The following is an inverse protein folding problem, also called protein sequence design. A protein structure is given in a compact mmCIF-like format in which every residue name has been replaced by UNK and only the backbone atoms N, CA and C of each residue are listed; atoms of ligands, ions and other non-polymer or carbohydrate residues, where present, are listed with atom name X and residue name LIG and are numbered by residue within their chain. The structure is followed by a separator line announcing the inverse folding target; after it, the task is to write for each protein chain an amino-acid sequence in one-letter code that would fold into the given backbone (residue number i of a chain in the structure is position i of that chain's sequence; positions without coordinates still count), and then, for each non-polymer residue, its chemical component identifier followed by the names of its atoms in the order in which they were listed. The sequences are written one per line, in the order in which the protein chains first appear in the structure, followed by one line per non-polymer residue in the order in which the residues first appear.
data_IF_449642648915
#
_entry.id   IF_449642648915
#
_cell.length_a   1.000
_cell.length_b   1.000
_cell.length_c   1.000
_cell.angle_alpha   90.00
_cell.angle_beta   90.00
_cell.angle_gamma   90.00
#
_symmetry.space_group_name_H-M   'P 1'
#
loop_
_entity.id
_entity.type
_entity.pdbx_description
1 polymer ?
#
# COMPACT_ATOMS: atom_id res chain seq x y z
N UNK A 1 3.51 -24.82 81.94
CA UNK A 1 2.75 -23.42 81.58
C UNK A 1 3.63 -22.33 81.36
N UNK A 2 4.91 -22.39 81.80
CA UNK A 2 5.45 -21.05 81.58
C UNK A 2 6.56 -21.16 80.49
N UNK A 3 6.66 -22.14 79.77
CA UNK A 3 7.27 -22.21 78.77
C UNK A 3 6.36 -21.98 77.07
N UNK A 4 5.29 -22.10 77.55
CA UNK A 4 4.31 -22.08 76.26
C UNK A 4 4.13 -20.48 76.20
N UNK A 5 4.03 -19.76 77.49
CA UNK A 5 3.71 -18.72 77.43
C UNK A 5 5.04 -17.60 77.04
N UNK A 6 6.14 -18.31 77.13
CA UNK A 6 7.63 -17.38 76.27
C UNK A 6 7.31 -17.91 75.10
N UNK A 7 7.04 -18.71 74.32
CA UNK A 7 7.12 -19.30 72.99
C UNK A 7 6.06 -18.14 72.42
N UNK A 8 5.09 -17.79 72.62
CA UNK A 8 3.65 -17.19 72.28
C UNK A 8 3.85 -15.70 72.60
N UNK A 9 5.07 -15.10 73.15
CA UNK A 9 5.32 -14.31 73.20
C UNK A 9 6.67 -13.33 72.53
N UNK A 10 7.61 -14.39 72.40
CA UNK A 10 8.34 -14.79 71.17
C UNK A 10 7.93 -14.79 69.84
N UNK A 11 6.87 -15.40 69.61
CA UNK A 11 6.47 -15.87 68.47
C UNK A 11 5.57 -14.31 67.84
N UNK A 12 4.59 -13.81 68.63
CA UNK A 12 4.30 -12.27 68.48
C UNK A 12 5.24 -11.05 68.32
N UNK A 13 6.39 -11.05 68.98
CA UNK A 13 7.22 -10.33 68.83
C UNK A 13 7.99 -10.77 67.54
N UNK A 14 8.14 -12.04 67.35
CA UNK A 14 8.61 -12.27 65.84
C UNK A 14 7.63 -12.08 64.21
N UNK A 15 6.15 -12.22 64.84
CA UNK A 15 5.59 -11.95 63.98
C UNK A 15 4.98 -10.36 63.57
N UNK A 16 5.50 -9.57 64.87
CA UNK A 16 5.00 -7.84 64.58
C UNK A 16 6.49 -7.19 64.13
N UNK A 17 7.79 -8.18 63.80
CA UNK A 17 9.13 -7.65 63.40
C UNK A 17 8.81 -8.01 61.51
N UNK A 18 7.78 -9.29 61.80
CA UNK A 18 7.65 -9.72 59.58
C UNK A 18 6.25 -8.07 59.41
N UNK A 19 5.61 -7.75 60.28
CA UNK A 19 5.06 -6.97 59.48
C UNK A 19 5.22 -5.34 59.82
N UNK A 20 6.47 -5.12 59.88
CA UNK A 20 7.81 -4.19 59.63
C UNK A 20 7.75 -3.81 57.96
N UNK A 21 6.97 -3.71 57.32
CA UNK A 21 6.93 -3.97 55.65
C UNK A 21 7.81 -2.58 55.40
N UNK A 22 8.69 -2.59 54.35
CA UNK A 22 9.40 -1.50 54.40
C UNK A 22 8.03 -0.65 53.62
N UNK A 23 7.83 0.65 53.95
CA UNK A 23 7.19 1.01 53.12
C UNK A 23 8.07 2.07 52.43
N UNK A 24 7.92 1.64 50.95
CA UNK A 24 8.09 2.17 49.83
C UNK A 24 7.53 3.22 49.41
N UNK A 25 7.95 4.55 49.89
CA UNK A 25 7.33 6.05 50.05
C UNK A 25 7.18 5.95 48.15
N UNK A 26 5.70 5.26 48.28
CA UNK A 26 4.95 5.65 46.86
C UNK A 26 4.70 7.00 46.72
N UNK A 27 5.63 7.49 45.94
CA UNK A 27 5.15 9.28 45.81
C UNK A 27 3.85 8.95 45.24
N UNK A 28 2.90 9.56 45.17
CA UNK A 28 2.06 10.21 43.83
C UNK A 28 2.58 11.21 43.01
N UNK A 29 3.78 10.32 42.17
CA UNK A 29 4.54 11.13 41.30
C UNK A 29 4.12 11.61 40.20
N UNK A 30 4.02 12.79 40.10
CA UNK A 30 3.93 13.46 38.83
C UNK A 30 5.07 12.59 38.06
N UNK A 31 5.06 11.85 36.62
CA UNK A 31 5.85 11.27 35.77
C UNK A 31 5.79 12.04 34.65
N UNK A 32 7.30 12.06 34.46
CA UNK A 32 7.77 12.99 33.02
C UNK A 32 7.23 11.92 31.95
N UNK A 33 6.93 12.18 30.83
CA UNK A 33 6.43 11.26 29.10
C UNK A 33 6.87 11.89 28.75
N UNK A 34 7.92 10.27 28.70
CA UNK A 34 9.13 10.38 27.30
C UNK A 34 8.24 9.90 25.89
N UNK A 35 8.55 11.00 24.86
CA UNK A 35 8.62 10.53 23.39
C UNK A 35 9.87 10.27 22.68
N UNK A 36 9.61 9.47 21.64
CA UNK A 36 10.55 8.80 20.84
C UNK A 36 10.46 9.53 19.55
N UNK A 37 10.57 10.96 18.81
CA UNK A 37 10.41 10.70 17.04
C UNK A 37 11.39 10.28 16.21
N UNK A 38 10.72 9.14 15.09
CA UNK A 38 11.99 8.81 14.03
C UNK A 38 12.18 10.15 13.17
N UNK A 39 13.10 10.61 12.82
CA UNK A 39 13.64 12.20 12.14
C UNK A 39 13.64 11.35 10.93
N UNK A 40 14.71 10.14 10.78
CA UNK A 40 15.19 9.44 9.60
C UNK A 40 15.50 7.62 9.88
N UNK A 41 15.07 7.21 8.83
CA UNK A 41 15.79 6.06 9.25
C UNK A 41 14.36 4.81 9.29
N UNK A 42 14.84 3.46 9.70
CA UNK A 42 14.21 2.00 9.68
C UNK A 42 13.21 2.18 11.53
N UNK A 43 11.98 1.74 11.22
CA UNK A 43 11.08 2.17 12.75
C UNK A 43 10.24 0.86 12.49
N UNK A 44 10.55 -0.34 13.31
CA UNK A 44 9.00 -1.05 12.79
C UNK A 44 9.12 -2.40 13.97
N UNK A 45 8.15 -2.80 14.17
CA UNK A 45 7.94 -3.96 15.46
C UNK A 45 8.65 -3.74 16.50
N UNK A 46 9.35 -2.44 16.80
CA UNK A 46 9.93 -2.08 18.33
C UNK A 46 11.39 -2.10 18.18
N UNK A 47 11.63 -2.60 16.89
CA UNK A 47 13.16 -2.02 15.81
C UNK A 47 13.18 -0.69 15.67
N UNK A 48 14.74 -0.40 15.77
CA UNK A 48 14.95 1.23 15.36
C UNK A 48 16.09 1.08 14.34
N UNK A 49 16.40 1.80 13.22
CA UNK A 49 17.95 1.97 13.35
C UNK A 49 17.85 3.61 12.48
N UNK A 50 18.40 4.40 12.71
CA UNK A 50 18.82 5.87 12.09
C UNK A 50 18.94 7.06 13.09
N UNK A 51 18.26 8.27 12.65
CA UNK A 51 18.10 9.68 13.48
C UNK A 51 16.67 9.68 14.53
N UNK A 52 16.79 9.68 15.15
CA UNK A 52 15.86 9.99 16.31
C UNK A 52 15.69 10.98 17.29
N UNK A 53 14.66 11.15 17.68
CA UNK A 53 15.23 12.68 18.83
C UNK A 53 14.02 11.99 20.22
N UNK A 54 14.71 12.09 21.30
CA UNK A 54 13.95 11.87 22.79
C UNK A 54 13.18 12.88 22.86
N UNK A 55 12.12 13.35 23.49
CA UNK A 55 12.03 14.61 24.10
C UNK A 55 10.61 14.02 24.91
N UNK A 56 10.96 15.44 26.18
CA UNK A 56 9.47 15.22 27.28
C UNK A 56 8.16 15.85 26.88
N UNK A 57 7.41 14.92 26.34
CA UNK A 57 5.91 15.23 26.39
C UNK A 57 5.28 16.13 27.27
N UNK A 58 4.47 17.12 26.82
CA UNK A 58 3.73 18.32 27.74
C UNK A 58 4.52 18.36 29.07
N UNK A 59 5.77 18.52 28.99
CA UNK A 59 6.64 19.18 30.37
C UNK A 59 5.46 20.50 31.43
N UNK A 60 5.94 20.09 32.51
CA UNK A 60 5.53 21.12 33.61
C UNK A 60 6.11 22.05 33.32
N UNK A 61 5.43 23.02 33.97
CA UNK A 61 5.72 24.76 33.62
C UNK A 61 6.96 25.12 34.38
N UNK A 62 6.87 24.66 35.59
CA UNK A 62 7.88 23.93 36.37
C UNK A 62 9.45 23.46 36.59
N UNK A 63 9.86 23.09 35.00
CA UNK A 63 10.86 22.41 35.08
C UNK A 63 11.80 22.73 34.08
N UNK A 64 12.79 22.47 35.00
CA UNK A 64 13.56 23.90 35.12
C UNK A 64 15.26 23.03 34.06
N UNK A 65 15.10 21.79 34.08
CA UNK A 65 15.94 20.68 33.74
C UNK A 65 15.50 19.75 33.27
N UNK A 66 16.31 18.85 31.94
CA UNK A 66 16.20 17.71 31.74
C UNK A 66 17.54 16.69 31.64
N UNK A 67 17.61 15.78 32.16
CA UNK A 67 18.85 14.92 31.72
C UNK A 67 18.09 13.86 30.52
N UNK A 68 18.78 13.56 29.52
CA UNK A 68 18.46 11.93 28.95
C UNK A 68 19.84 11.16 29.50
N UNK A 69 19.13 9.99 29.15
CA UNK A 69 19.39 8.83 29.64
C UNK A 69 19.52 7.57 28.49
N UNK A 70 20.47 7.04 28.29
CA UNK A 70 20.44 5.33 27.32
C UNK A 70 21.39 4.50 27.97
N UNK A 71 20.40 3.48 28.87
CA UNK A 71 21.19 2.04 29.39
C UNK A 71 21.86 2.53 30.94
N UNK A 72 20.83 3.98 31.41
CA UNK A 72 21.69 4.82 32.59
C UNK A 72 22.75 5.50 32.50
N UNK A 73 23.34 5.76 31.34
CA UNK A 73 24.11 6.58 30.69
C UNK A 73 23.55 7.72 30.61
N UNK A 74 24.39 8.78 30.99
CA UNK A 74 23.79 10.09 30.60
C UNK A 74 24.73 10.72 29.20
N UNK A 75 23.31 11.40 28.32
CA UNK A 75 23.70 11.38 27.36
C UNK A 75 24.04 13.13 26.94
N UNK A 76 22.54 14.03 27.76
CA UNK A 76 22.63 15.07 27.30
C UNK A 76 21.54 15.71 28.05
N UNK A 77 22.05 17.14 28.72
CA UNK A 77 21.39 17.97 29.76
C UNK A 77 21.01 19.30 28.76
N UNK A 78 19.35 19.25 29.15
CA UNK A 78 19.01 20.87 28.75
C UNK A 78 18.19 21.49 29.28
N UNK A 79 18.36 22.59 29.78
CA UNK A 79 17.83 23.21 30.89
C UNK A 79 17.21 24.49 30.13
N UNK A 80 16.56 24.76 29.11
CA UNK A 80 15.45 25.02 28.35
C UNK A 80 14.65 24.47 27.62
N UNK A 81 13.26 24.85 27.37
CA UNK A 81 12.19 24.27 26.41
C UNK A 81 12.75 24.56 24.72
N UNK A 82 13.01 23.76 24.11
CA UNK A 82 12.37 22.30 24.32
C UNK A 82 13.09 21.50 24.29
N UNK A 83 12.77 20.68 25.36
CA UNK A 83 13.45 19.74 25.86
C UNK A 83 13.67 18.62 25.04
N UNK A 84 14.49 18.53 24.32
CA UNK A 84 14.92 17.18 23.37
C UNK A 84 16.48 16.94 23.26
N UNK A 85 16.63 15.65 23.28
CA UNK A 85 18.06 14.79 22.99
C UNK A 85 17.67 14.42 21.30
N UNK A 86 18.84 14.78 20.54
CA UNK A 86 18.95 13.83 19.45
C UNK A 86 19.98 13.00 19.00
N UNK A 87 19.90 11.72 18.28
CA UNK A 87 20.89 10.84 18.38
C UNK A 87 20.85 10.44 17.39
N UNK A 88 21.57 9.30 17.06
CA UNK A 88 21.92 7.90 15.67
C UNK A 88 21.91 7.28 16.71
N UNK A 89 21.24 6.03 16.09
CA UNK A 89 21.95 4.56 16.85
C UNK A 89 22.83 4.22 16.19
N UNK A 90 23.65 4.13 15.80
CA UNK A 90 24.77 3.84 15.44
C UNK A 90 25.66 4.32 16.31
N UNK A 91 25.65 5.06 17.37
CA UNK A 91 26.41 5.74 18.33
C UNK A 91 26.67 4.86 19.44
N UNK A 92 25.52 3.54 19.54
CA UNK A 92 25.30 2.77 20.57
C UNK A 92 25.68 1.44 19.79
N UNK A 93 25.79 0.51 20.91
CA UNK A 93 26.34 -0.95 19.72
C UNK A 93 24.67 -1.72 19.36
N UNK A 94 24.60 -2.82 18.44
CA UNK A 94 23.45 -3.35 18.22
C UNK A 94 22.80 -3.94 19.19
N UNK A 95 21.75 -3.88 19.84
CA UNK A 95 21.03 -4.58 20.35
C UNK A 95 19.81 -3.89 21.29
N UNK A 96 19.67 -4.65 22.78
CA UNK A 96 18.29 -3.67 23.42
C UNK A 96 18.83 -2.60 23.99
N UNK A 97 18.32 -1.53 23.68
CA UNK A 97 18.57 0.11 24.36
C UNK A 97 17.60 0.39 25.07
N UNK A 98 17.63 0.92 26.75
CA UNK A 98 16.85 1.47 27.40
C UNK A 98 16.49 3.39 27.39
N UNK A 99 16.03 3.95 26.94
CA UNK A 99 15.77 5.04 26.94
C UNK A 99 15.22 6.03 28.27
N UNK A 100 15.81 6.96 29.10
CA UNK A 100 15.01 7.51 29.99
C UNK A 100 15.50 8.59 30.45
N UNK A 101 14.81 9.32 30.98
CA UNK A 101 14.48 11.11 31.53
C UNK A 101 14.94 10.92 33.06
N UNK A 102 15.67 12.01 33.31
CA UNK A 102 15.46 12.70 34.86
C UNK A 102 15.08 14.61 34.41
N UNK A 103 13.94 14.59 35.39
CA UNK A 103 13.92 16.35 35.15
C UNK A 103 13.96 16.83 36.86
N UNK A 104 14.59 17.75 36.76
CA UNK A 104 14.46 18.62 38.17
C UNK A 104 13.47 19.89 37.93
N UNK A 105 12.72 20.39 39.11
CA UNK A 105 11.81 21.03 38.80
C UNK A 105 12.54 22.52 39.55
N UNK A 106 11.90 23.46 39.48
CA UNK A 106 12.61 24.99 39.77
C UNK A 106 12.33 24.85 41.76
N UNK A 107 11.60 23.86 42.07
CA UNK A 107 11.55 23.72 43.73
C UNK A 107 12.63 22.89 44.11
N UNK A 108 13.56 22.48 43.39
CA UNK A 108 14.81 21.45 43.54
C UNK A 108 14.42 20.23 43.74
N UNK A 109 13.30 19.17 43.48
CA UNK A 109 12.60 18.22 43.63
C UNK A 109 12.76 17.98 41.71
N UNK A 110 12.91 15.97 42.06
CA UNK A 110 12.96 15.58 40.75
C UNK A 110 12.12 14.42 40.26
N UNK A 111 11.66 14.78 39.06
CA UNK A 111 10.66 13.82 38.59
C UNK A 111 11.54 12.59 37.27
N UNK A 112 11.26 11.40 37.71
CA UNK A 112 11.73 10.67 36.59
C UNK A 112 10.56 10.24 35.63
N UNK A 113 11.11 9.64 34.26
CA UNK A 113 10.71 9.39 33.11
C UNK A 113 9.90 8.32 33.10
N UNK A 114 8.86 8.17 32.04
CA UNK A 114 8.58 6.53 31.51
C UNK A 114 9.67 6.33 30.83
N UNK A 115 9.85 5.12 30.44
CA UNK A 115 10.95 4.10 29.29
C UNK A 115 10.70 3.89 28.72
N UNK A 116 11.87 4.10 27.48
CA UNK A 116 11.33 3.53 26.37
C UNK A 116 12.46 2.64 26.07
N UNK A 117 12.00 1.05 25.48
CA UNK A 117 13.06 0.20 24.93
C UNK A 117 12.77 -0.31 24.04
N UNK A 118 13.93 -0.45 23.02
CA UNK A 118 13.87 -0.48 21.62
C UNK A 118 15.09 -1.04 20.92
N UNK A 119 15.27 -2.06 20.13
CA UNK A 119 16.35 -2.75 19.52
C UNK A 119 16.87 -1.87 18.28
N UNK A 120 18.33 -1.75 18.52
CA UNK A 120 18.91 -1.19 18.09
C UNK A 120 19.59 -1.80 16.81
N UNK A 121 19.19 -1.44 15.54
CA UNK A 121 19.83 -2.83 14.85
C UNK A 121 20.67 -1.56 14.00
N UNK A 122 21.69 -2.20 13.21
CA UNK A 122 22.72 -2.37 12.08
C UNK A 122 22.39 -1.64 10.98
N UNK A 123 22.56 -0.84 10.30
CA UNK A 123 22.05 -0.74 8.97
C UNK A 123 21.93 -1.79 8.04
N UNK A 124 22.29 -2.90 8.04
CA UNK A 124 22.70 -3.90 7.50
C UNK A 124 21.38 -5.07 7.52
N UNK A 125 21.27 -4.83 8.70
CA UNK A 125 20.00 -6.00 9.71
C UNK A 125 18.51 -4.56 9.63
N UNK A 126 18.63 -3.22 9.41
CA UNK A 126 17.28 -2.87 9.24
C UNK A 126 17.30 -2.88 7.91
N UNK A 127 18.12 -2.85 6.39
CA UNK A 127 17.71 -2.93 5.45
C UNK A 127 17.20 -4.45 4.96
N UNK A 128 17.65 -5.59 5.79
CA UNK A 128 17.16 -6.88 5.47
C UNK A 128 15.61 -6.90 6.16
N UNK A 129 15.43 -6.42 7.11
CA UNK A 129 13.84 -5.78 7.89
C UNK A 129 13.05 -5.23 6.70
N UNK A 130 13.83 -4.10 6.00
CA UNK A 130 13.22 -3.66 5.49
C UNK A 130 12.47 -4.22 3.87
N UNK A 131 13.91 -5.26 3.11
CA UNK A 131 13.63 -6.17 2.13
C UNK A 131 12.14 -7.09 2.18
N UNK A 132 12.19 -7.71 3.49
CA UNK A 132 11.64 -8.91 3.93
C UNK A 132 10.28 -8.37 3.98
N UNK A 133 9.46 -6.80 4.06
CA UNK A 133 8.39 -6.61 3.43
C UNK A 133 8.21 -6.22 2.27
N UNK A 134 9.15 -5.09 1.80
CA UNK A 134 8.81 -4.54 0.45
C UNK A 134 8.80 -5.41 -0.52
N UNK A 135 9.79 -6.57 -0.40
CA UNK A 135 9.82 -7.43 -1.99
C UNK A 135 8.60 -7.91 -1.71
N UNK A 136 8.16 -8.96 -0.63
CA UNK A 136 6.65 -9.84 -1.15
C UNK A 136 5.72 -8.93 -1.82
N UNK A 137 5.35 -7.78 -1.04
CA UNK A 137 4.47 -6.70 -1.69
C UNK A 137 4.75 -6.21 -3.22
N UNK A 138 5.88 -6.02 -3.56
CA UNK A 138 5.95 -5.72 -5.20
C UNK A 138 5.93 -6.75 -5.56
N UNK A 139 6.38 -8.13 -5.57
CA UNK A 139 6.14 -9.00 -6.24
C UNK A 139 4.84 -9.45 -6.26
N UNK A 140 4.05 -9.58 -5.62
CA UNK A 140 2.72 -9.62 -5.17
C UNK A 140 1.79 -8.32 -5.82
N UNK A 141 2.06 -7.77 -6.24
CA UNK A 141 1.63 -6.27 -7.23
C UNK A 141 2.10 -6.72 -9.00
N UNK A 142 3.59 -7.10 -8.86
CA UNK A 142 3.84 -7.45 -10.17
C UNK A 142 3.04 -8.33 -10.52
N UNK A 143 2.88 -9.69 -9.84
CA UNK A 143 2.00 -10.58 -10.20
C UNK A 143 1.23 -10.36 -10.71
N UNK A 144 -0.12 -9.34 -9.89
CA UNK A 144 -1.32 -9.11 -10.24
C UNK A 144 -1.40 -8.21 -11.79
N UNK A 145 -0.33 -7.43 -11.74
CA UNK A 145 -0.12 -6.86 -12.87
C UNK A 145 0.03 -7.37 -14.73
N UNK A 146 0.97 -8.49 -13.89
CA UNK A 146 1.22 -9.41 -15.13
C UNK A 146 -0.20 -10.09 -15.48
N UNK A 147 -0.57 -10.39 -14.11
CA UNK A 147 -2.16 -10.99 -14.88
C UNK A 147 -3.09 -10.58 -15.17
N UNK A 148 -3.16 -9.37 -14.63
CA UNK A 148 -4.95 -8.45 -15.84
C UNK A 148 -3.94 -7.67 -16.78
N UNK A 149 -2.65 -8.07 -17.36
CA UNK A 149 -2.45 -7.48 -18.51
C UNK A 149 -2.19 -9.05 -19.24
N UNK A 150 -1.91 -9.75 -18.95
CA UNK A 150 -1.39 -11.06 -19.92
C UNK A 150 -2.44 -12.11 -19.68
N UNK A 151 -3.96 -11.65 -19.15
CA UNK A 151 -5.14 -12.94 -19.25
C UNK A 151 -5.89 -12.01 -20.69
N UNK A 152 -5.77 -11.22 -20.57
CA UNK A 152 -7.02 -10.27 -21.85
C UNK A 152 -6.22 -10.61 -23.04
N UNK A 153 -4.77 -10.49 -23.16
CA UNK A 153 -4.06 -10.58 -23.81
C UNK A 153 -3.87 -11.92 -24.93
N UNK A 154 -3.93 -12.95 -23.82
CA UNK A 154 -4.20 -14.77 -24.35
C UNK A 154 -5.65 -15.14 -24.57
N UNK A 155 -6.89 -14.33 -23.85
CA UNK A 155 -8.07 -14.68 -24.24
C UNK A 155 -8.65 -13.85 -25.44
N UNK A 156 -7.74 -12.78 -25.52
CA UNK A 156 -8.44 -12.04 -27.15
C UNK A 156 -8.06 -12.66 -28.24
N UNK A 157 -9.22 -13.90 -28.57
CA UNK A 157 -9.30 -14.17 -29.75
C UNK A 157 -9.68 -13.67 -30.34
N UNK A 158 -9.81 -12.65 -31.40
CA UNK A 158 -10.83 -12.04 -32.87
C UNK A 158 -11.52 -13.25 -32.94
N UNK A 159 -12.97 -13.01 -32.34
CA UNK A 159 -14.08 -13.20 -32.38
C UNK A 159 -14.53 -12.59 -34.17
N UNK A 160 -14.52 -13.97 -35.06
CA UNK A 160 -15.12 -13.38 -36.51
C UNK A 160 -16.40 -12.54 -36.31
N UNK A 161 -16.93 -11.41 -36.43
CA UNK A 161 -18.09 -11.14 -36.86
C UNK A 161 -19.11 -11.60 -38.01
N UNK A 162 -20.17 -12.10 -37.77
CA UNK A 162 -20.95 -12.83 -38.34
C UNK A 162 -22.40 -11.93 -38.34
N UNK A 163 -23.16 -11.88 -39.05
CA UNK A 163 -24.07 -11.07 -39.30
C UNK A 163 -25.33 -11.50 -38.73
N UNK A 164 -26.32 -10.79 -38.11
CA UNK A 164 -28.01 -11.38 -37.35
C UNK A 164 -26.77 -12.23 -35.83
N UNK A 165 -25.69 -12.44 -35.57
CA UNK A 165 -25.17 -13.08 -34.21
C UNK A 165 -24.42 -11.63 -33.15
N UNK A 166 -25.74 -10.92 -33.16
CA UNK A 166 -25.23 -10.17 -31.83
C UNK A 166 -25.11 -10.79 -31.24
N UNK A 167 -23.70 -10.50 -29.86
CA UNK A 167 -23.58 -11.43 -28.70
C UNK A 167 -24.70 -10.39 -27.69
N UNK A 168 -24.11 -11.35 -25.98
CA UNK A 168 -25.09 -10.40 -25.31
C UNK A 168 -25.56 -8.74 -25.09
N UNK A 169 -24.63 -8.55 -25.13
CA UNK A 169 -24.53 -6.74 -25.01
C UNK A 169 -25.32 -6.13 -26.48
N UNK A 170 -26.02 -7.03 -27.70
CA UNK A 170 -26.54 -6.92 -28.53
C UNK A 170 -25.41 -6.17 -29.93
N UNK A 171 -26.39 -5.50 -30.98
CA UNK A 171 -25.37 -4.74 -31.98
C UNK A 171 -25.61 -3.04 -31.94
N UNK A 172 -24.60 -2.78 -32.48
CA UNK A 172 -24.48 -1.23 -32.72
C UNK A 172 -24.47 -0.98 -34.34
N UNK A 173 -24.73 0.34 -34.50
CA UNK A 173 -24.77 0.73 -35.69
C UNK A 173 -23.74 2.08 -36.17
N UNK A 174 -22.61 1.45 -36.88
CA UNK A 174 -21.71 2.55 -36.74
C UNK A 174 -22.01 4.10 -37.07
N UNK A 175 -22.22 5.32 -36.56
CA UNK A 175 -22.71 6.58 -37.51
C UNK A 175 -21.69 7.15 -37.94
N UNK A 176 -20.35 6.62 -37.93
CA UNK A 176 -19.98 7.13 -39.62
C UNK A 176 -19.61 6.20 -40.56
N UNK A 177 -19.60 5.04 -40.67
CA UNK A 177 -19.46 4.03 -41.67
C UNK A 177 -20.71 2.95 -41.77
N UNK A 178 -21.78 3.68 -41.01
CA UNK A 178 -22.88 2.73 -41.40
C UNK A 178 -23.03 1.40 -41.13
N UNK A 179 -22.21 0.70 -40.68
CA UNK A 179 -21.97 -0.64 -40.84
C UNK A 179 -22.40 -1.28 -39.52
N UNK A 180 -23.12 -2.27 -39.28
CA UNK A 180 -23.39 -3.27 -38.20
C UNK A 180 -22.19 -3.64 -37.59
N UNK A 181 -22.33 -4.08 -36.63
CA UNK A 181 -21.24 -4.65 -35.27
C UNK A 181 -21.69 -4.97 -33.63
N UNK A 182 -21.65 -6.53 -33.74
CA UNK A 182 -21.82 -6.71 -32.22
C UNK A 182 -20.68 -5.71 -31.41
N UNK A 183 -21.44 -5.65 -30.22
CA UNK A 183 -20.85 -4.62 -29.28
C UNK A 183 -20.18 -5.37 -28.15
N UNK A 184 -19.10 -5.11 -27.77
CA UNK A 184 -18.29 -6.47 -26.74
C UNK A 184 -19.16 -6.46 -25.04
N UNK A 185 -19.36 -7.54 -24.54
CA UNK A 185 -19.67 -7.30 -23.38
C UNK A 185 -18.95 -6.53 -22.27
N UNK A 186 -17.66 -6.50 -22.10
CA UNK A 186 -16.70 -5.92 -21.54
C UNK A 186 -16.34 -4.48 -21.90
N UNK A 187 -16.94 -3.77 -22.86
CA UNK A 187 -16.58 -2.23 -22.81
C UNK A 187 -17.21 -1.39 -21.50
N UNK A 188 -16.79 -0.31 -21.50
CA UNK A 188 -16.90 0.93 -20.26
C UNK A 188 -18.17 1.23 -20.78
N UNK A 189 -19.42 0.91 -19.47
CA UNK A 189 -20.74 1.76 -19.71
C UNK A 189 -20.34 3.30 -19.60
N UNK A 190 -20.91 3.92 -20.70
CA UNK A 190 -20.41 5.48 -20.55
C UNK A 190 -22.35 6.19 -20.23
N UNK A 191 -22.76 5.68 -19.55
CA UNK A 191 -24.68 6.37 -19.50
C UNK A 191 -25.40 5.73 -20.19
N UNK A 192 -25.30 6.04 -21.54
CA UNK A 192 -25.57 6.77 -22.76
C UNK A 192 -25.59 5.46 -23.92
N UNK A 193 -24.85 5.15 -23.57
CA UNK A 193 -23.84 3.78 -24.45
C UNK A 193 -22.58 2.74 -23.98
N UNK A 194 -22.31 2.31 -25.23
CA UNK A 194 -20.67 1.60 -24.49
C UNK A 194 -19.71 2.36 -25.26
N UNK A 195 -18.73 2.71 -24.59
CA UNK A 195 -17.63 2.98 -25.40
C UNK A 195 -16.96 1.89 -26.18
N UNK A 196 -17.25 1.87 -27.36
CA UNK A 196 -16.92 1.03 -28.37
C UNK A 196 -15.83 1.48 -29.54
N UNK A 197 -14.93 0.36 -29.86
CA UNK A 197 -13.98 1.35 -31.58
C UNK A 197 -14.84 0.31 -32.50
N UNK A 198 -14.75 0.92 -33.83
CA UNK A 198 -16.02 0.40 -34.61
C UNK A 198 -14.92 -0.47 -35.23
N UNK A 199 -15.27 -2.07 -35.67
CA UNK A 199 -13.87 -3.04 -36.35
C UNK A 199 -13.83 -2.72 -37.99
N UNK A 200 -14.40 -2.14 -38.40
CA UNK A 200 -14.97 -1.57 -40.03
C UNK A 200 -13.70 -0.39 -40.01
N UNK A 201 -14.61 0.87 -39.15
CA UNK A 201 -13.95 2.19 -39.84
C UNK A 201 -12.56 2.49 -38.32
N UNK A 202 -12.81 1.57 -37.44
CA UNK A 202 -11.15 1.96 -36.51
C UNK A 202 -11.72 3.11 -35.23
N UNK A 203 -12.51 3.78 -35.65
CA UNK A 203 -13.10 4.97 -34.81
C UNK A 203 -13.47 4.21 -33.57
N UNK A 204 -13.51 5.55 -32.30
CA UNK A 204 -13.99 5.17 -30.95
C UNK A 204 -15.71 6.11 -30.79
N UNK A 205 -16.33 5.41 -30.15
CA UNK A 205 -17.81 6.08 -30.16
C UNK A 205 -18.39 5.68 -28.97
N UNK A 206 -18.98 6.23 -28.38
CA UNK A 206 -20.13 5.90 -27.32
C UNK A 206 -21.61 5.44 -27.64
N UNK A 207 -21.52 4.17 -28.02
CA UNK A 207 -22.80 3.81 -28.60
C UNK A 207 -24.14 2.75 -27.93
N UNK A 208 -25.51 3.49 -28.13
CA UNK A 208 -26.44 2.37 -27.37
C UNK A 208 -26.70 1.03 -28.08
N UNK A 209 -27.02 0.01 -27.43
CA UNK A 209 -27.81 -0.47 -28.79
C UNK A 209 -28.56 -0.17 -29.58
N UNK A 210 -28.63 -1.07 -30.32
CA UNK A 210 -28.99 -0.93 -31.98
C UNK A 210 -30.75 -1.29 -31.58
N UNK A 211 -31.82 -0.64 -32.29
CA UNK A 211 -32.92 -0.81 -32.57
C UNK A 211 -33.11 -2.27 -33.63
N UNK A 212 -33.69 -3.47 -33.63
CA UNK A 212 -33.85 -4.35 -34.33
C UNK A 212 -34.10 -3.99 -35.87
N UNK A 213 -35.22 -2.85 -36.31
CA UNK A 213 -34.62 -2.52 -37.23
C UNK A 213 -33.60 -1.41 -38.18
N UNK A 214 -33.04 -0.62 -37.39
CA UNK A 214 -32.19 0.07 -37.77
C UNK A 214 -30.60 -1.18 -38.11
N UNK A 215 -30.65 -2.18 -37.04
CA UNK A 215 -29.69 -3.85 -37.59
C UNK A 215 -30.11 -4.17 -38.84
N UNK A 216 -30.88 -4.15 -39.10
CA UNK A 216 -31.45 -5.13 -40.03
C UNK A 216 -31.50 -4.28 -41.48
N UNK A 217 -31.49 -2.67 -41.71
CA UNK A 217 -31.19 -1.82 -42.58
C UNK A 217 -29.50 -1.77 -42.95
N UNK A 218 -28.70 -1.93 -41.76
CA UNK A 218 -27.18 -1.57 -41.89
C UNK A 218 -26.71 -2.99 -42.32
N UNK A 219 -27.68 -4.25 -41.83
CA UNK A 219 -27.17 -5.87 -42.50
C UNK A 219 -27.49 -5.89 -44.06
N UNK A 220 -28.73 -5.17 -44.21
CA UNK A 220 -28.92 -4.82 -46.12
C UNK A 220 -27.38 -4.06 -46.53
N UNK A 221 -26.94 -3.22 -45.94
CA UNK A 221 -25.89 -2.19 -46.84
C UNK A 221 -24.65 -2.97 -46.09
N UNK A 222 -24.39 -3.96 -45.35
CA UNK A 222 -23.03 -4.46 -45.24
C UNK A 222 -23.07 -5.75 -46.23
N UNK A 223 -24.10 -6.20 -46.85
CA UNK A 223 -24.23 -7.67 -47.79
C UNK A 223 -24.38 -6.98 -49.32
N UNK A 224 -24.78 -5.62 -49.28
CA UNK A 224 -24.36 -4.99 -50.43
C UNK A 224 -22.73 -4.39 -50.78
N UNK A 225 -22.14 -4.10 -49.96
CA UNK A 225 -20.70 -3.77 -49.41
C UNK A 225 -19.94 -5.38 -49.88
N UNK A 226 -20.19 -6.28 -49.19
CA UNK A 226 -19.63 -7.84 -49.42
C UNK A 226 -19.89 -8.38 -50.56
N UNK A 227 -20.76 -7.99 -51.16
CA UNK A 227 -21.25 -8.50 -52.88
C UNK A 227 -20.12 -8.34 -53.77
N UNK A 228 -19.31 -8.89 -53.87
CA UNK A 228 -18.42 -8.80 -55.22
C UNK A 228 -19.47 -7.97 -56.17
N UNK A 229 -18.84 -7.00 -56.41
CA UNK A 229 -19.13 -6.82 -57.63
C UNK A 229 -18.59 -7.89 -58.77
N UNK A 230 -19.43 -8.34 -59.29
CA UNK A 230 -19.07 -9.14 -60.27
C UNK A 230 -18.97 -8.21 -61.42
N UNK A 231 -17.89 -7.97 -61.38
CA UNK A 231 -17.24 -7.03 -63.17
C UNK A 231 -16.80 -8.39 -63.58
N UNK A 232 -18.18 -8.44 -64.48
CA UNK A 232 -17.68 -9.26 -65.89
C UNK A 232 -17.04 -8.85 -66.67
N UNK A 233 -15.51 -8.14 -66.17
CA UNK A 233 -14.05 -8.56 -66.66
C UNK A 233 -14.49 -10.10 -66.92
N UNK A 234 -15.22 -10.41 -68.05
CA UNK A 234 -14.65 -9.94 -69.63
C UNK A 234 -14.08 -11.29 -69.71
N UNK A 235 -14.64 -12.60 -70.34
CA UNK A 235 -14.00 -13.61 -71.32
C UNK A 235 -13.57 -12.96 -72.71
N UNK A 236 -14.10 -11.81 -73.04
CA UNK A 236 -13.51 -10.94 -73.67
C UNK A 236 -12.07 -10.62 -73.58
N UNK A 237 -11.84 -9.99 -72.73
CA UNK A 237 -10.21 -9.00 -72.33
C UNK A 237 -9.32 -10.47 -72.06
N UNK A 238 -9.83 -11.78 -72.03
CA UNK A 238 -8.86 -13.14 -71.27
C UNK A 238 -8.45 -13.44 -73.08
N UNK A 239 -9.31 -13.17 -73.73
CA UNK A 239 -9.39 -13.37 -75.27
C UNK A 239 -8.59 -13.24 -75.48
N UNK A 240 -8.55 -11.80 -75.73
CA UNK A 240 -7.52 -10.75 -76.31
C UNK A 240 -6.16 -10.99 -75.75
N UNK A 241 -5.91 -10.78 -74.57
CA UNK A 241 -4.54 -11.32 -73.94
C UNK A 241 -4.10 -12.39 -74.53
N UNK A 242 -4.81 -13.42 -74.95
CA UNK A 242 -4.52 -15.01 -75.93
C UNK A 242 -4.15 -14.87 -77.16
N UNK A 243 -4.90 -13.61 -77.62
CA UNK A 243 -4.66 -13.64 -79.15
C UNK A 243 -3.52 -12.55 -79.18
N UNK A 244 -3.45 -11.40 -78.26
CA UNK A 244 -1.67 -10.95 -78.37
C UNK A 244 -0.46 -11.83 -78.12
N UNK A 245 -0.99 -12.44 -77.49
CA UNK A 245 1.21 -13.59 -77.00
C UNK A 245 0.78 -14.93 -78.25
N UNK A 246 -0.44 -14.51 -78.79
CA UNK A 246 -0.21 -15.75 -80.53
C UNK A 246 0.95 -15.02 -81.40
N UNK A 247 0.91 -13.57 -81.58
CA UNK A 247 1.62 -12.89 -82.80
C UNK A 247 3.05 -12.34 -82.72
N UNK A 248 3.41 -12.69 -81.54
CA UNK A 248 5.49 -12.58 -80.76
C UNK A 248 5.77 -13.87 -81.43
N UNK A 249 6.25 -14.01 -82.38
CA UNK A 249 7.25 -15.26 -82.76
C UNK A 249 8.33 -13.99 -83.66
#
# INVERSE_FOLDING_TARGET
MMKIRINLVLAVCLLSLLLSGTAFAHQDGQILQLGLIRNFGYGGLGKIQGNFTLKVNDPPVDLAEVSFYVDGELQEVVSKAPFQYKFHTSEFEDGEHQMSASGVLEDGSTLGSTTIIKTFLSSDQAWSETQGLIVPLLAGVGVLTLLGLGVPFLLGRKKKFVLGKYGLAGGAVCPRCGLPFSRPSLSPNMLVGKLVRCPHCGKISVLPQAAPSSLQEAERRYAEEESPQIISKGEDDIKKMIEDSRFED
#
